data_IF_871743113879
#
_entry.id   IF_871743113879
#
_cell.length_a   1.000
_cell.length_b   1.000
_cell.length_c   1.000
_cell.angle_alpha   90.00
_cell.angle_beta   90.00
_cell.angle_gamma   90.00
#
_symmetry.space_group_name_H-M   'P 1'
#
loop_
_entity.id
_entity.type
_entity.pdbx_description
1 polymer ?
#
# COMPACT_ATOMS: atom_id res chain seq x y z
N UNK A 1 9.95 -2.26 -29.45
CA UNK A 1 9.74 -3.87 -29.11
C UNK A 1 8.70 -4.29 -30.64
N UNK A 2 9.43 -4.76 -31.50
CA UNK A 2 8.54 -5.15 -33.40
C UNK A 2 7.30 -6.31 -32.56
N UNK A 3 6.79 -5.78 -32.94
CA UNK A 3 5.21 -6.78 -32.13
C UNK A 3 5.29 -8.57 -33.68
N UNK A 4 6.58 -8.03 -34.36
CA UNK A 4 6.88 -9.65 -34.78
C UNK A 4 7.06 -11.00 -33.85
N UNK A 5 7.41 -10.42 -32.79
CA UNK A 5 8.11 -11.51 -31.97
C UNK A 5 7.12 -12.00 -30.63
N UNK A 6 5.86 -11.58 -30.81
CA UNK A 6 4.66 -12.56 -29.98
C UNK A 6 4.56 -14.03 -30.26
N UNK A 7 5.09 -14.73 -29.82
CA UNK A 7 5.18 -16.11 -30.23
C UNK A 7 3.73 -16.97 -29.41
N UNK A 8 2.82 -17.57 -29.82
CA UNK A 8 2.05 -18.30 -29.02
C UNK A 8 1.63 -17.65 -27.55
N UNK A 9 0.69 -17.16 -27.71
CA UNK A 9 -0.46 -16.71 -26.74
C UNK A 9 -1.52 -17.53 -26.36
N UNK A 10 -1.84 -18.37 -25.84
CA UNK A 10 -3.00 -19.31 -25.49
C UNK A 10 -4.34 -18.26 -24.73
N UNK A 11 -4.11 -17.28 -24.95
CA UNK A 11 -5.58 -16.06 -23.99
C UNK A 11 -5.43 -16.26 -25.73
N UNK A 12 -7.24 -15.64 -25.70
CA UNK A 12 -8.12 -15.25 -26.67
C UNK A 12 -8.03 -13.97 -26.73
N UNK A 13 -7.69 -12.90 -26.02
CA UNK A 13 -8.10 -11.57 -25.64
C UNK A 13 -6.81 -10.74 -26.27
N UNK A 14 -6.30 -9.79 -26.75
CA UNK A 14 -5.13 -9.28 -26.96
C UNK A 14 -5.50 -7.44 -27.40
N UNK A 15 -5.15 -6.79 -26.79
CA UNK A 15 -5.48 -5.64 -26.53
C UNK A 15 -3.97 -4.98 -27.35
N UNK A 16 -3.69 -4.57 -28.70
CA UNK A 16 -2.61 -3.93 -29.38
C UNK A 16 -2.65 -2.41 -29.45
N UNK A 17 -1.89 -1.88 -28.82
CA UNK A 17 -1.48 -0.26 -28.42
C UNK A 17 -0.07 0.12 -28.83
N UNK A 18 -0.12 1.56 -29.24
CA UNK A 18 1.27 2.18 -29.52
C UNK A 18 1.49 2.84 -28.37
N UNK A 19 0.74 3.02 -27.38
CA UNK A 19 0.90 4.23 -26.24
C UNK A 19 0.23 2.68 -24.80
N UNK A 20 0.98 1.66 -24.93
CA UNK A 20 0.50 0.25 -23.70
C UNK A 20 -0.06 0.60 -22.78
N UNK A 21 1.25 1.23 -21.81
CA UNK A 21 0.81 2.32 -20.26
C UNK A 21 -0.06 2.90 -20.10
N UNK A 22 -0.41 3.95 -21.00
CA UNK A 22 -1.66 5.38 -20.99
C UNK A 22 -2.89 3.90 -20.91
N UNK A 23 -2.89 3.07 -22.42
CA UNK A 23 -4.24 3.10 -22.58
C UNK A 23 -4.77 1.43 -21.92
N UNK A 24 -3.42 1.15 -21.12
CA UNK A 24 -3.88 -0.07 -19.91
C UNK A 24 -4.55 0.87 -19.21
N UNK A 25 -3.62 2.09 -18.30
CA UNK A 25 -4.77 2.94 -17.44
C UNK A 25 -5.70 3.58 -17.90
N UNK A 26 -5.89 3.61 -19.31
CA UNK A 26 -7.72 4.15 -19.46
C UNK A 26 -8.24 3.11 -19.29
N UNK A 27 -7.85 1.47 -19.17
CA UNK A 27 -8.86 0.38 -19.42
C UNK A 27 -9.01 0.34 -17.84
N UNK A 28 -8.06 0.61 -17.42
CA UNK A 28 -8.09 0.17 -15.84
C UNK A 28 -9.17 1.41 -14.80
N UNK A 29 -8.45 2.66 -15.29
CA UNK A 29 -9.52 3.59 -14.94
C UNK A 29 -11.58 3.45 -15.08
N UNK A 30 -11.54 3.01 -16.42
CA UNK A 30 -12.78 2.82 -16.37
C UNK A 30 -13.32 1.86 -15.87
N UNK A 31 -12.82 0.58 -15.73
CA UNK A 31 -13.28 -0.61 -15.39
C UNK A 31 -13.57 -0.54 -14.00
N UNK A 32 -12.24 -0.55 -13.20
CA UNK A 32 -11.80 -0.30 -11.95
C UNK A 32 -12.77 0.91 -11.00
N UNK A 33 -12.22 1.86 -11.59
CA UNK A 33 -12.90 3.31 -10.99
C UNK A 33 -14.09 3.70 -10.63
N UNK A 34 -15.07 3.36 -11.60
CA UNK A 34 -16.17 3.34 -12.02
C UNK A 34 -17.23 2.45 -10.67
N UNK A 35 -16.07 1.58 -10.21
CA UNK A 35 -16.79 0.76 -9.07
C UNK A 35 -16.71 1.83 -7.66
N UNK A 36 -15.88 2.39 -7.93
CA UNK A 36 -15.14 3.30 -6.38
C UNK A 36 -15.88 4.46 -6.29
N UNK A 37 -17.44 4.34 -6.65
CA UNK A 37 -18.32 5.65 -6.23
C UNK A 37 -19.21 4.63 -5.05
N UNK A 38 -18.38 3.94 -4.32
CA UNK A 38 -18.99 3.91 -2.74
C UNK A 38 -19.60 4.64 -1.71
N UNK A 39 -20.81 4.82 -1.73
CA UNK A 39 -21.89 5.13 -0.82
C UNK A 39 -20.37 5.06 0.42
N UNK A 40 -20.90 7.05 1.12
CA UNK A 40 -20.65 7.25 2.41
C UNK A 40 -20.00 5.87 3.33
N UNK A 41 -18.40 5.65 3.59
CA UNK A 41 -18.12 4.44 4.20
C UNK A 41 -18.59 4.76 5.54
N UNK A 42 -19.04 3.80 5.88
CA UNK A 42 -19.35 3.56 7.41
C UNK A 42 -18.69 3.51 8.20
N UNK A 43 -18.92 4.57 8.50
CA UNK A 43 -18.03 4.83 9.91
C UNK A 43 -18.10 4.77 11.38
N UNK A 44 -17.70 4.71 12.72
CA UNK A 44 -17.92 4.72 13.94
C UNK A 44 -16.49 5.96 14.52
N UNK A 45 -16.84 6.52 15.73
CA UNK A 45 -16.03 7.81 16.22
C UNK A 45 -15.89 7.10 17.14
N UNK A 46 -14.47 6.47 17.86
CA UNK A 46 -14.16 6.22 19.09
C UNK A 46 -14.31 7.35 20.11
N UNK A 47 -14.09 7.00 21.23
CA UNK A 47 -14.09 8.37 22.54
C UNK A 47 -12.71 8.93 22.10
N UNK A 48 -11.89 8.09 21.56
CA UNK A 48 -10.42 9.08 21.64
C UNK A 48 -10.53 9.77 20.25
N UNK A 49 -11.42 9.89 19.36
CA UNK A 49 -11.74 10.66 18.30
C UNK A 49 -11.07 10.12 16.96
N UNK A 50 -10.61 8.31 17.33
CA UNK A 50 -10.10 7.89 15.76
C UNK A 50 -11.50 7.42 14.96
N UNK A 51 -11.25 7.28 13.87
CA UNK A 51 -12.79 7.33 12.67
C UNK A 51 -11.81 5.95 12.35
N UNK A 52 -13.31 4.78 12.46
CA UNK A 52 -12.75 3.41 12.64
C UNK A 52 -14.04 2.86 11.49
N UNK A 53 -13.63 2.67 10.37
CA UNK A 53 -14.69 2.43 9.18
C UNK A 53 -15.29 0.56 9.48
N UNK A 54 -16.51 0.50 8.51
CA UNK A 54 -17.11 -0.89 9.39
C UNK A 54 -16.53 -1.64 8.64
N UNK A 55 -15.84 -2.17 7.81
CA UNK A 55 -15.07 -3.27 7.30
C UNK A 55 -13.65 -3.28 8.50
N UNK A 56 -12.85 -2.62 9.08
CA UNK A 56 -11.65 -3.00 9.97
C UNK A 56 -12.12 -3.99 11.08
N UNK A 57 -11.30 -5.03 10.66
CA UNK A 57 -11.23 -6.01 11.88
C UNK A 57 -10.08 -6.27 13.06
N UNK A 58 -10.32 -5.55 14.20
CA UNK A 58 -9.39 -6.02 15.15
C UNK A 58 -9.50 -6.77 16.06
N UNK A 59 -8.06 -7.15 16.11
CA UNK A 59 -7.39 -8.50 16.90
C UNK A 59 -7.44 -8.39 18.40
N UNK A 60 -7.53 -9.34 19.08
CA UNK A 60 -7.76 -8.85 20.59
C UNK A 60 -6.01 -8.50 21.00
N UNK A 61 -6.42 -7.12 22.25
CA UNK A 61 -5.08 -6.54 22.78
C UNK A 61 -4.17 -5.67 21.76
N UNK A 62 -5.46 -5.47 20.96
CA UNK A 62 -4.58 -4.08 19.92
C UNK A 62 -5.21 -2.47 20.86
N UNK A 63 -4.15 -1.69 20.78
CA UNK A 63 -4.16 -0.54 21.39
C UNK A 63 -4.35 0.68 20.46
N UNK A 64 -5.04 1.56 20.04
CA UNK A 64 -5.18 2.38 18.66
C UNK A 64 -5.45 3.79 19.84
N UNK A 65 -4.48 4.56 19.30
CA UNK A 65 -3.78 5.77 19.53
C UNK A 65 -4.97 7.33 19.28
N UNK A 66 -5.24 8.02 19.72
CA UNK A 66 -6.29 9.28 19.50
C UNK A 66 -6.08 9.78 17.89
N UNK A 67 -6.71 9.90 17.70
CA UNK A 67 -6.84 10.79 15.62
C UNK A 67 -6.71 10.06 14.47
N UNK A 68 -6.57 8.71 15.26
CA UNK A 68 -6.25 7.62 13.74
C UNK A 68 -7.91 7.38 12.80
N UNK A 69 -7.38 7.21 11.52
CA UNK A 69 -7.95 7.00 10.77
C UNK A 69 -7.68 5.59 10.28
N UNK A 70 -8.91 4.66 10.30
CA UNK A 70 -9.18 3.70 10.01
C UNK A 70 -9.94 2.96 8.69
N UNK A 71 -9.83 3.35 7.39
CA UNK A 71 -10.77 2.95 6.24
C UNK A 71 -10.28 2.30 5.13
N UNK A 72 -11.85 1.35 5.13
CA UNK A 72 -11.15 0.08 3.94
C UNK A 72 -11.31 -1.42 4.44
N UNK A 73 -10.78 -2.03 3.99
CA UNK A 73 -10.96 -3.40 4.10
C UNK A 73 -9.19 -3.73 5.10
N UNK A 74 -9.07 -3.67 6.08
CA UNK A 74 -8.55 -3.55 7.13
C UNK A 74 -8.73 -4.80 7.81
N UNK A 75 -7.08 -5.47 8.16
CA UNK A 75 -7.38 -6.58 9.50
C UNK A 75 -6.04 -5.83 10.13
N UNK A 76 -6.07 -6.32 11.28
CA UNK A 76 -5.42 -6.00 12.49
C UNK A 76 -4.87 -6.73 13.34
N UNK A 77 -3.88 -7.85 13.30
CA UNK A 77 -3.76 -9.00 14.00
C UNK A 77 -3.15 -8.42 15.35
N UNK A 78 -3.42 -9.31 16.73
CA UNK A 78 -3.23 -8.99 18.16
C UNK A 78 -2.71 -8.42 18.05
N UNK A 79 -2.40 -7.84 19.68
CA UNK A 79 -1.35 -7.41 20.21
C UNK A 79 -0.58 -6.30 19.45
N UNK A 80 -1.36 -6.10 18.51
CA UNK A 80 -0.73 -4.76 17.72
C UNK A 80 -0.59 -3.15 18.31
N UNK A 81 0.20 -2.12 17.92
CA UNK A 81 -0.18 -1.21 18.66
C UNK A 81 0.36 0.37 17.29
N UNK A 82 -0.99 1.06 17.40
CA UNK A 82 -0.96 1.84 16.66
C UNK A 82 -1.25 3.43 17.46
N UNK A 83 0.12 3.94 16.93
CA UNK A 83 0.51 5.40 17.34
C UNK A 83 -0.92 6.31 16.90
N UNK A 84 -0.89 7.67 17.23
CA UNK A 84 -1.80 8.62 17.57
C UNK A 84 -1.90 9.54 16.07
N UNK A 85 -3.09 9.68 15.36
CA UNK A 85 -2.57 10.00 13.88
C UNK A 85 -2.15 9.12 13.15
N UNK A 86 -2.07 8.01 13.05
CA UNK A 86 -1.96 6.67 12.08
C UNK A 86 -3.01 7.03 11.09
N UNK A 87 -2.80 7.27 9.76
CA UNK A 87 -3.88 7.05 9.33
C UNK A 87 -3.58 5.61 7.65
N UNK A 88 -4.46 4.88 8.26
CA UNK A 88 -4.37 3.23 7.37
C UNK A 88 -5.55 3.32 6.29
N UNK A 89 -5.47 3.13 5.23
CA UNK A 89 -6.76 3.04 4.28
C UNK A 89 -6.58 1.83 2.94
N UNK A 90 -7.52 1.71 2.66
CA UNK A 90 -8.16 1.00 1.85
C UNK A 90 -7.58 -0.67 1.88
N UNK A 91 -7.12 -1.34 1.07
CA UNK A 91 -6.78 -2.52 1.82
C UNK A 91 -5.61 -3.17 2.09
N UNK A 92 -5.22 -3.47 3.53
CA UNK A 92 -4.29 -3.33 4.90
C UNK A 92 -4.45 -4.24 5.25
N UNK A 93 -3.44 -5.42 5.21
CA UNK A 93 -3.34 -6.69 6.27
C UNK A 93 -2.38 -6.42 7.38
N UNK A 94 -2.12 -6.41 8.44
CA UNK A 94 -1.63 -6.29 9.55
C UNK A 94 -1.43 -7.58 10.47
N UNK A 95 -0.23 -7.88 10.35
CA UNK A 95 -0.24 -9.31 11.52
C UNK A 95 -0.36 -8.82 12.63
N UNK A 96 0.30 -10.13 13.58
CA UNK A 96 0.14 -9.63 14.92
C UNK A 96 1.65 -8.66 15.80
N UNK A 97 1.53 -8.41 16.61
CA UNK A 97 2.30 -7.63 17.71
C UNK A 97 3.24 -6.36 16.65
N UNK A 98 2.32 -5.95 15.26
CA UNK A 98 3.15 -4.82 14.33
C UNK A 98 2.90 -3.63 15.35
N UNK A 99 3.74 -2.67 15.70
CA UNK A 99 3.91 -1.06 16.03
C UNK A 99 4.15 -0.44 14.76
N UNK A 100 3.02 0.83 15.08
CA UNK A 100 2.98 1.75 13.80
C UNK A 100 3.40 3.10 14.76
N UNK A 101 4.41 3.55 14.35
CA UNK A 101 4.40 4.74 15.77
C UNK A 101 3.65 6.17 14.91
N UNK A 102 3.46 7.09 15.70
CA UNK A 102 2.42 8.64 15.48
C UNK A 102 2.87 8.59 14.11
N UNK A 103 1.28 9.23 13.14
CA UNK A 103 1.68 10.27 12.47
C UNK A 103 1.90 9.04 10.48
N UNK A 104 2.30 7.74 11.16
CA UNK A 104 2.21 7.08 10.07
C UNK A 104 1.26 7.21 8.73
N UNK A 105 1.50 6.81 7.43
CA UNK A 105 0.15 6.69 6.68
C UNK A 105 -0.14 5.34 5.29
N UNK A 106 -0.62 4.76 5.69
CA UNK A 106 -0.40 3.15 5.19
C UNK A 106 -1.52 3.23 4.30
N UNK A 107 -1.10 2.43 3.39
CA UNK A 107 -2.15 2.09 2.07
C UNK A 107 -2.52 3.51 1.33
N UNK A 108 -2.03 4.69 1.21
CA UNK A 108 -3.01 5.69 0.11
C UNK A 108 -2.12 5.22 -1.45
N UNK A 109 -2.72 5.80 -2.06
CA UNK A 109 -2.67 5.31 -3.68
C UNK A 109 -1.06 5.95 -4.11
N UNK A 110 -0.38 4.98 -5.16
CA UNK A 110 0.81 4.97 -5.42
C UNK A 110 0.54 6.34 -6.42
N UNK A 111 1.86 7.12 -7.01
CA UNK A 111 1.96 8.10 -7.34
C UNK A 111 2.41 7.31 -9.20
N UNK A 112 1.74 6.37 -9.61
CA UNK A 112 2.17 5.78 -10.69
C UNK A 112 0.80 6.49 -12.22
N UNK A 113 2.16 6.94 -13.10
CA UNK A 113 1.00 7.27 -14.09
C UNK A 113 1.76 6.73 -15.72
N UNK A 114 1.07 6.91 -16.73
CA UNK A 114 1.06 6.88 -18.44
C UNK A 114 1.08 7.77 -18.78
N UNK A 115 1.06 8.08 -20.36
CA UNK A 115 2.02 9.27 -20.99
C UNK A 115 1.08 8.99 -22.23
N UNK A 116 0.28 9.83 -22.77
CA UNK A 116 -0.05 9.89 -23.91
C UNK A 116 0.74 10.15 -24.98
N UNK A 117 0.84 9.79 -26.41
CA UNK A 117 1.56 10.22 -27.32
C UNK A 117 1.56 11.75 -27.46
N UNK A 118 0.57 12.26 -27.06
CA UNK A 118 -0.07 14.14 -26.70
C UNK A 118 1.02 14.33 -25.74
N UNK A 119 1.38 13.56 -24.81
CA UNK A 119 2.22 14.21 -23.42
C UNK A 119 0.57 14.25 -21.92
N UNK A 120 -0.68 13.75 -22.73
CA UNK A 120 -1.85 13.82 -21.34
C UNK A 120 -1.45 12.57 -20.63
N UNK A 121 -1.37 13.33 -18.90
CA UNK A 121 -0.68 12.19 -18.01
C UNK A 121 -2.57 11.27 -17.87
N UNK A 122 -2.26 10.46 -17.13
CA UNK A 122 -3.23 9.18 -16.52
C UNK A 122 -2.53 8.90 -15.37
N UNK A 123 -3.45 8.89 -14.03
CA UNK A 123 -3.15 8.52 -13.20
C UNK A 123 -3.66 6.69 -12.86
N UNK A 124 -2.31 5.82 -12.63
CA UNK A 124 -2.88 4.60 -12.26
C UNK A 124 -3.67 4.30 -11.20
N UNK A 125 -5.06 4.00 -10.71
CA UNK A 125 -5.95 3.39 -10.00
C UNK A 125 -4.85 2.46 -8.52
N UNK A 126 -5.07 2.38 -7.83
CA UNK A 126 -3.86 1.36 -7.29
C UNK A 126 -5.32 0.10 -6.48
N UNK A 127 -5.22 -0.87 -7.01
CA UNK A 127 -6.30 -1.73 -6.54
C UNK A 127 -5.56 -2.94 -5.44
N UNK A 128 -4.36 -2.91 -5.71
CA UNK A 128 -3.10 -3.69 -4.49
C UNK A 128 -3.37 -2.99 -3.47
N UNK A 129 -3.49 -4.05 -2.21
CA UNK A 129 -2.83 -3.43 -1.03
C UNK A 129 -1.74 -3.44 -0.47
N UNK A 130 -1.87 -3.32 1.39
CA UNK A 130 -0.19 -3.31 1.65
C UNK A 130 -0.43 -4.50 2.56
N UNK A 131 0.64 -5.70 2.85
CA UNK A 131 0.73 -6.86 3.79
C UNK A 131 2.19 -6.29 4.83
N UNK A 132 1.82 -5.84 5.59
CA UNK A 132 2.76 -5.95 6.96
C UNK A 132 2.25 -7.37 7.93
N UNK A 133 3.39 -8.07 8.00
CA UNK A 133 3.79 -9.58 8.67
C UNK A 133 3.72 -9.24 10.25
N UNK A 134 3.68 -9.99 10.89
CA UNK A 134 3.96 -10.20 12.24
C UNK A 134 5.81 -9.26 12.64
N UNK A 135 5.42 -8.80 13.99
CA UNK A 135 6.18 -8.44 14.68
C UNK A 135 7.12 -7.39 13.77
N UNK A 136 6.80 -6.23 13.03
CA UNK A 136 7.47 -5.70 12.14
C UNK A 136 7.16 -4.21 12.92
N UNK A 137 7.71 -3.50 13.56
CA UNK A 137 8.26 -2.32 13.81
C UNK A 137 8.39 -1.01 12.56
N UNK A 138 6.91 -0.13 13.07
CA UNK A 138 7.25 1.36 11.52
C UNK A 138 7.33 2.59 12.37
N UNK A 139 8.46 2.85 11.83
CA UNK A 139 8.44 4.92 12.71
C UNK A 139 7.18 5.30 12.73
N UNK A 140 7.68 6.69 12.81
CA UNK A 140 7.07 8.06 12.98
C UNK A 140 7.11 8.77 11.39
N UNK A 141 5.78 9.02 10.92
CA UNK A 141 5.82 9.78 9.89
C UNK A 141 6.60 8.70 8.47
N UNK A 142 6.28 7.58 8.98
CA UNK A 142 6.48 6.87 7.59
C UNK A 142 5.21 6.71 6.49
N UNK A 143 5.66 6.61 5.26
CA UNK A 143 4.72 6.13 4.21
C UNK A 143 4.72 4.93 3.46
N UNK A 144 3.82 4.18 3.38
CA UNK A 144 3.53 3.39 2.81
C UNK A 144 2.63 2.94 1.68
N UNK A 145 2.98 3.47 0.17
CA UNK A 145 1.81 3.36 -0.46
C UNK A 145 1.30 1.69 -0.82
N UNK A 146 0.07 1.31 -1.29
CA UNK A 146 -0.67 0.39 -1.93
C UNK A 146 0.24 0.05 -3.47
N UNK A 147 0.40 -0.83 -3.84
CA UNK A 147 0.38 -1.60 -4.71
C UNK A 147 -0.98 -1.27 -5.99
N UNK A 148 0.09 -0.79 -7.22
CA UNK A 148 -1.09 -1.08 -8.37
C UNK A 148 -1.56 -2.30 -8.63
N UNK A 149 -1.01 -2.92 -9.00
CA UNK A 149 -1.32 -4.41 -9.75
C UNK A 149 -0.81 -5.34 -8.68
N UNK A 150 0.64 -5.66 -7.63
CA UNK A 150 0.78 -6.28 -7.03
C UNK A 150 1.29 -5.62 -5.51
N UNK A 151 0.15 -6.50 -4.41
CA UNK A 151 0.70 -5.73 -2.74
C UNK A 151 2.18 -5.30 -2.51
N UNK A 152 2.35 -4.06 -1.64
CA UNK A 152 3.37 -3.80 -0.91
C UNK A 152 3.29 -4.46 0.27
N UNK A 153 4.60 -5.28 0.21
CA UNK A 153 4.92 -6.11 1.49
C UNK A 153 6.31 -5.91 2.43
N UNK A 154 5.95 -6.15 3.75
CA UNK A 154 6.78 -6.13 4.47
C UNK A 154 6.97 -7.32 5.37
N UNK A 155 7.67 -8.12 5.52
CA UNK A 155 7.94 -9.26 6.61
C UNK A 155 8.27 -9.08 7.21
N UNK A 156 8.14 -10.31 8.31
CA UNK A 156 8.18 -10.49 9.49
C UNK A 156 9.05 -9.96 10.19
N UNK A 157 9.15 -9.22 11.31
CA UNK A 157 10.42 -8.94 12.21
C UNK A 157 11.09 -7.48 11.37
N UNK A 158 11.15 -7.00 10.43
CA UNK A 158 11.60 -5.61 9.68
C UNK A 158 11.33 -4.95 10.76
N UNK A 159 11.81 -3.37 11.06
CA UNK A 159 12.17 -2.40 11.57
C UNK A 159 12.43 -1.12 10.71
N UNK A 160 11.11 -0.33 10.19
CA UNK A 160 11.66 0.96 9.86
C UNK A 160 11.68 1.98 10.33
N UNK A 161 12.82 3.13 10.42
CA UNK A 161 12.49 4.23 11.16
C UNK A 161 11.82 5.21 10.48
N UNK A 162 12.70 6.77 11.27
CA UNK A 162 10.94 7.75 11.04
C UNK A 162 11.30 8.45 9.87
N UNK A 163 10.06 9.09 8.84
CA UNK A 163 10.50 9.79 7.79
C UNK A 163 10.36 8.87 6.76
N UNK A 164 10.76 7.80 6.76
CA UNK A 164 10.93 7.04 5.33
C UNK A 164 9.80 6.70 4.57
N UNK A 165 9.97 6.70 3.66
CA UNK A 165 8.82 6.24 2.21
C UNK A 165 9.37 5.12 1.26
N UNK A 166 8.17 4.53 1.30
CA UNK A 166 7.62 2.87 0.94
C UNK A 166 7.23 3.08 -0.08
N UNK A 167 7.40 2.94 -1.30
CA UNK A 167 6.86 3.00 -2.59
C UNK A 167 5.97 1.24 -2.87
N UNK A 168 4.94 1.39 -4.03
CA UNK A 168 4.19 0.94 -4.21
C UNK A 168 4.78 -0.51 -4.87
N UNK A 169 4.30 -1.19 -4.50
CA UNK A 169 4.90 -3.38 -4.40
C UNK A 169 6.02 -3.42 -4.41
N UNK A 170 6.41 -2.78 -3.44
CA UNK A 170 7.78 -3.14 -2.66
C UNK A 170 7.77 -4.49 -1.84
N UNK A 171 8.90 -4.88 -1.97
CA UNK A 171 8.79 -6.22 -1.29
C UNK A 171 10.22 -6.40 -0.36
N UNK A 172 10.02 -6.21 1.27
CA UNK A 172 10.80 -6.06 1.80
C UNK A 172 10.79 -7.38 2.87
N UNK A 173 12.03 -8.18 2.60
CA UNK A 173 12.66 -9.54 3.82
C UNK A 173 11.99 -9.51 4.82
N UNK A 174 12.59 -10.23 5.52
CA UNK A 174 12.55 -10.52 7.01
C UNK A 174 12.97 -10.47 7.29
N UNK A 175 13.09 -9.27 8.90
CA UNK A 175 14.38 -8.92 9.65
C UNK A 175 15.31 -7.70 9.16
N UNK A 176 14.66 -6.96 8.27
CA UNK A 176 15.46 -6.22 7.43
C UNK A 176 15.78 -4.80 8.18
N UNK A 177 16.50 -3.71 8.58
CA UNK A 177 16.29 -2.68 9.16
C UNK A 177 16.47 -1.35 7.95
N UNK A 178 15.92 -0.29 8.07
CA UNK A 178 15.69 0.45 7.33
C UNK A 178 16.11 1.79 8.39
N UNK A 179 16.99 2.39 8.16
CA UNK A 179 17.30 3.82 8.75
C UNK A 179 16.16 4.96 8.36
N UNK A 180 16.20 5.72 9.55
CA UNK A 180 15.33 6.79 9.35
C UNK A 180 16.06 7.98 7.54
N UNK A 181 14.92 8.28 7.36
CA UNK A 181 14.80 9.55 6.00
C UNK A 181 15.33 8.42 4.75
N UNK A 182 14.80 7.15 4.50
CA UNK A 182 15.23 6.13 3.46
C UNK A 182 14.18 6.81 2.34
N UNK A 183 14.67 6.55 1.05
CA UNK A 183 13.14 6.59 0.25
C UNK A 183 13.43 5.38 -0.46
N UNK A 184 12.39 4.48 -0.44
CA UNK A 184 12.58 3.27 -1.12
C UNK A 184 11.55 3.31 -2.45
N UNK A 185 12.02 3.33 -3.86
CA UNK A 185 11.15 3.38 -5.15
C UNK A 185 10.46 2.16 -5.09
N UNK A 186 9.29 2.84 -5.82
CA UNK A 186 8.20 1.28 -6.71
C UNK A 186 9.00 0.35 -6.78
N UNK A 187 8.56 -1.27 -6.60
CA UNK A 187 8.99 -2.31 -7.08
C UNK A 187 10.54 -2.94 -6.45
N UNK A 188 11.14 -1.87 -5.71
CA UNK A 188 12.24 -2.62 -5.36
C UNK A 188 12.05 -3.68 -4.32
N UNK A 189 13.37 -4.85 -4.49
CA UNK A 189 13.05 -6.00 -3.81
C UNK A 189 14.21 -6.24 -2.73
N UNK A 190 14.11 -6.07 -1.37
CA UNK A 190 15.12 -6.34 -0.43
C UNK A 190 15.16 -7.59 0.30
N UNK A 191 16.10 -8.22 0.22
CA UNK A 191 16.15 -9.70 0.54
C UNK A 191 16.09 -9.86 1.95
N UNK A 192 15.92 -10.90 2.66
CA UNK A 192 16.31 -10.87 4.36
C UNK A 192 17.34 -10.35 5.07
N UNK A 193 17.17 -9.67 5.89
CA UNK A 193 18.49 -9.36 6.60
C UNK A 193 18.97 -7.97 6.06
N UNK A 194 18.97 -7.17 5.07
CA UNK A 194 18.97 -6.14 4.75
C UNK A 194 19.28 -4.65 5.56
N UNK A 195 20.50 -4.35 5.46
CA UNK A 195 20.57 -3.46 6.55
C UNK A 195 20.66 -2.02 5.60
N UNK A 196 19.50 -0.90 5.33
CA UNK A 196 19.85 -0.02 4.40
C UNK A 196 20.38 1.59 5.58
N UNK A 197 21.17 2.11 5.16
CA UNK A 197 21.21 3.24 6.15
C UNK A 197 21.92 4.15 4.85
N UNK A 198 22.33 5.33 6.10
CA UNK A 198 23.71 6.37 5.47
C UNK A 198 24.59 5.48 5.15
#
# INVERSE_FOLDING_TARGET
ISLKNIVDLSCSNFIFSQQPKYDLARVHWNFFNVNNNSSEEDFSITSNNSIIGRLVKIGRDVDIGPGCVLLGDIEIGSGSKIGSNVVIKNKALLGKNVTILSGSVIGENAFSFGFSKKGESIVFPSLSGVIIEDNVRIGNNVTISRGVFKDTEISCGTIIDDLTNIGNAVSIGKYCKIMANCSISGRVILMDNCFLGR
#
